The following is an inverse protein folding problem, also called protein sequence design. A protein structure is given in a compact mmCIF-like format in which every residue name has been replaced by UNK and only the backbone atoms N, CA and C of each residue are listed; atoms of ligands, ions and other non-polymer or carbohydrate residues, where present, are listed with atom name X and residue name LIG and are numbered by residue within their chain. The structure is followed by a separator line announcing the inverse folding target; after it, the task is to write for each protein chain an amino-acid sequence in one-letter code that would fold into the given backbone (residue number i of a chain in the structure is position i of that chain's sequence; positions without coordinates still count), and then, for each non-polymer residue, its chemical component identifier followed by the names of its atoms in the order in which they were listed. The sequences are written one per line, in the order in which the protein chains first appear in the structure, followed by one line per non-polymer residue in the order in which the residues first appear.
data_IF_092502767857
#
_entry.id   IF_092502767857
#
_cell.length_a   1.000
_cell.length_b   1.000
_cell.length_c   1.000
_cell.angle_alpha   90.00
_cell.angle_beta   90.00
_cell.angle_gamma   90.00
#
_symmetry.space_group_name_H-M   'P 1'
#
loop_
_entity.id
_entity.type
_entity.pdbx_description
1 polymer ?
#
# COMPACT_ATOMS: atom_id res chain seq x y z
N UNK A 1 11.65 9.09 -39.40
CA UNK A 1 10.76 8.06 -38.87
C UNK A 1 11.41 7.41 -37.19
N UNK A 2 12.10 8.65 -36.59
CA UNK A 2 12.69 8.19 -35.39
C UNK A 2 12.21 8.49 -34.21
N UNK A 3 11.27 9.53 -34.16
CA UNK A 3 10.07 10.51 -33.00
C UNK A 3 9.23 9.50 -32.50
N UNK A 4 8.68 8.55 -33.34
CA UNK A 4 7.90 7.39 -32.37
C UNK A 4 8.19 6.62 -31.42
N UNK A 5 9.44 5.79 -31.65
CA UNK A 5 10.56 5.12 -30.37
C UNK A 5 10.10 5.65 -29.39
N UNK A 6 10.58 7.08 -28.91
CA UNK A 6 10.80 7.89 -27.86
C UNK A 6 9.34 7.52 -26.91
N UNK A 7 8.34 8.27 -28.00
CA UNK A 7 7.02 8.08 -27.34
C UNK A 7 6.62 6.65 -26.51
N UNK A 8 6.85 5.50 -27.43
CA UNK A 8 6.40 4.09 -26.87
C UNK A 8 7.21 4.16 -25.71
N UNK A 9 8.79 4.59 -25.14
CA UNK A 9 9.18 4.26 -23.93
C UNK A 9 9.10 5.25 -22.59
N UNK A 10 8.13 6.31 -23.04
CA UNK A 10 7.70 7.08 -22.22
C UNK A 10 6.11 5.96 -21.33
N UNK A 11 5.09 5.87 -22.74
CA UNK A 11 4.32 5.44 -22.31
C UNK A 11 4.64 3.82 -21.54
N UNK A 12 5.46 3.04 -21.79
CA UNK A 12 6.16 2.29 -21.33
C UNK A 12 6.49 2.39 -19.25
N UNK A 13 7.58 3.21 -19.46
CA UNK A 13 7.85 3.75 -18.26
C UNK A 13 6.22 4.26 -17.19
N UNK A 14 5.38 5.21 -17.63
CA UNK A 14 4.21 5.33 -17.73
C UNK A 14 3.12 4.59 -16.85
N UNK A 15 3.31 3.63 -18.03
CA UNK A 15 2.27 2.05 -17.39
C UNK A 15 3.26 1.19 -16.46
N UNK A 16 4.64 1.26 -16.66
CA UNK A 16 5.24 0.32 -15.15
C UNK A 16 5.58 1.48 -14.06
N UNK A 17 5.27 2.28 -13.94
CA UNK A 17 4.59 3.29 -12.82
C UNK A 17 3.45 3.28 -12.34
N UNK A 18 2.40 3.14 -13.40
CA UNK A 18 0.66 2.85 -12.78
C UNK A 18 0.91 1.21 -12.45
N UNK A 19 1.88 0.42 -12.82
CA UNK A 19 1.53 -1.08 -12.19
C UNK A 19 2.37 -1.07 -10.93
N UNK A 20 3.29 -0.71 -11.18
CA UNK A 20 3.94 -0.37 -9.84
C UNK A 20 3.16 0.48 -8.67
N UNK A 21 2.41 1.31 -8.65
CA UNK A 21 1.25 2.08 -7.59
C UNK A 21 0.30 0.98 -7.62
N UNK A 22 -0.50 0.59 -8.36
CA UNK A 22 -1.68 -0.54 -8.47
C UNK A 22 -0.96 -1.78 -7.79
N UNK A 23 0.29 -2.22 -7.39
CA UNK A 23 0.78 -3.39 -6.81
C UNK A 23 0.83 -2.93 -5.40
N UNK A 24 1.26 -1.99 -5.16
CA UNK A 24 1.81 -1.22 -4.14
C UNK A 24 0.28 -1.24 -2.41
N UNK A 25 -1.19 -0.48 -4.02
CA UNK A 25 -2.17 -0.73 -3.52
C UNK A 25 -3.25 -2.02 -2.78
N UNK A 26 -2.11 -3.03 -3.49
CA UNK A 26 -2.75 -3.99 -3.20
C UNK A 26 -2.12 -4.96 -2.34
N UNK A 27 -1.08 -4.45 -1.79
CA UNK A 27 -0.35 -4.79 -0.56
C UNK A 27 -0.31 -4.20 0.88
N UNK A 28 -1.40 -2.87 0.86
CA UNK A 28 -1.88 -2.92 2.45
C UNK A 28 -2.67 -3.15 2.64
N UNK A 29 -3.16 -4.58 2.34
CA UNK A 29 -4.76 -5.22 3.00
C UNK A 29 -4.13 -5.89 3.87
N UNK A 30 -2.61 -6.64 4.23
CA UNK A 30 -2.26 -7.54 4.85
C UNK A 30 -1.16 -7.53 5.77
N UNK A 31 -1.36 -6.58 6.45
CA UNK A 31 -0.59 -6.25 7.52
C UNK A 31 -1.40 -5.95 8.64
N UNK A 32 -2.33 -7.33 9.48
CA UNK A 32 -2.30 -6.67 10.91
C UNK A 32 -3.38 -7.96 11.50
N UNK A 33 -2.92 -9.35 11.61
CA UNK A 33 -3.52 -10.56 11.87
C UNK A 33 -2.93 -10.59 13.19
N UNK A 34 -3.91 -10.33 14.05
CA UNK A 34 -4.31 -10.69 15.35
C UNK A 34 -5.90 -11.13 15.52
N UNK A 35 -6.00 -12.82 14.99
CA UNK A 35 -7.20 -13.23 14.90
C UNK A 35 -7.86 -13.43 16.36
N UNK A 36 -8.57 -12.86 16.59
CA UNK A 36 -9.21 -13.03 17.81
C UNK A 36 -10.09 -14.91 17.71
N UNK A 37 -9.23 -15.46 17.88
CA UNK A 37 -9.61 -17.13 18.43
C UNK A 37 -11.01 -17.55 19.43
N UNK A 38 -11.58 -17.71 18.57
CA UNK A 38 -12.51 -18.36 19.94
C UNK A 38 -11.86 -20.20 19.48
N UNK A 39 -11.07 -20.63 20.43
CA UNK A 39 -10.47 -21.85 20.71
C UNK A 39 -11.30 -22.69 21.06
N UNK A 40 -12.38 -23.37 19.88
CA UNK A 40 -12.76 -24.56 20.25
C UNK A 40 -11.71 -25.90 19.97
N UNK A 41 -11.85 -26.22 20.93
CA UNK A 41 -10.79 -27.66 20.53
C UNK A 41 -11.80 -28.86 20.75
N UNK A 42 -11.57 -29.73 19.53
CA UNK A 42 -12.21 -30.75 19.21
C UNK A 42 -11.97 -32.07 20.32
N UNK A 43 -12.82 -32.81 20.27
CA UNK A 43 -12.76 -33.85 21.77
C UNK A 43 -12.41 -34.66 20.59
N UNK A 44 -12.28 -35.83 21.22
CA UNK A 44 -11.99 -37.21 20.02
C UNK A 44 -12.95 -37.72 20.09
N UNK A 45 -14.17 -37.38 20.26
CA UNK A 45 -15.34 -37.82 20.01
C UNK A 45 -15.67 -37.28 18.88
N UNK A 46 -15.65 -35.85 18.69
CA UNK A 46 -15.97 -34.67 17.77
C UNK A 46 -15.31 -35.06 16.58
N UNK A 47 -14.04 -35.80 16.41
CA UNK A 47 -13.17 -36.32 15.19
C UNK A 47 -13.73 -37.38 15.15
N UNK A 48 -14.46 -38.20 15.60
CA UNK A 48 -14.81 -39.49 14.70
C UNK A 48 -16.65 -39.25 14.13
N UNK A 49 -17.11 -37.99 14.72
CA UNK A 49 -18.61 -37.56 14.06
C UNK A 49 -18.62 -37.36 12.46
N UNK A 50 -19.57 -37.63 12.17
CA UNK A 50 -19.69 -37.32 10.68
C UNK A 50 -19.33 -35.10 10.49
N UNK A 51 -18.72 -35.03 9.35
CA UNK A 51 -18.82 -33.69 9.57
C UNK A 51 -19.71 -32.38 9.98
N UNK A 52 -21.06 -32.86 9.87
CA UNK A 52 -22.17 -32.11 9.69
C UNK A 52 -23.10 -32.19 11.03
N UNK A 53 -22.56 -32.87 12.20
CA UNK A 53 -22.75 -33.41 13.41
C UNK A 53 -21.43 -32.60 14.36
N UNK A 54 -20.54 -31.99 13.56
CA UNK A 54 -19.66 -31.30 14.65
C UNK A 54 -19.45 -30.21 15.08
N UNK A 55 -19.10 -29.80 15.79
CA UNK A 55 -19.33 -27.89 16.36
C UNK A 55 -19.09 -27.16 15.08
N UNK A 56 -19.74 -26.29 15.16
CA UNK A 56 -19.12 -25.24 14.54
C UNK A 56 -18.78 -23.83 15.07
N UNK A 57 -17.49 -23.19 14.30
CA UNK A 57 -17.03 -21.73 14.88
C UNK A 57 -16.98 -20.85 14.12
N UNK A 58 -16.80 -19.46 14.38
CA UNK A 58 -16.48 -18.79 13.41
C UNK A 58 -15.46 -17.79 14.19
N UNK A 59 -14.47 -18.15 12.47
CA UNK A 59 -13.17 -17.46 13.07
C UNK A 59 -13.19 -15.21 12.29
N UNK A 60 -13.24 -14.56 12.86
CA UNK A 60 -13.09 -13.01 12.35
C UNK A 60 -12.33 -12.49 13.12
N UNK A 61 -11.97 -11.15 11.95
CA UNK A 61 -10.70 -10.24 12.51
C UNK A 61 -11.37 -9.29 13.40
N UNK A 62 -10.30 -9.05 14.56
CA UNK A 62 -10.61 -8.20 15.73
C UNK A 62 -11.14 -7.22 15.84
N UNK A 63 -11.32 -6.72 14.25
CA UNK A 63 -12.27 -5.39 14.07
C UNK A 63 -12.57 -4.86 12.67
N UNK A 64 -13.28 -4.12 12.02
CA UNK A 64 -13.65 -4.05 10.93
C UNK A 64 -13.66 -2.33 10.78
N UNK A 65 -13.02 -1.77 9.91
CA UNK A 65 -13.09 -0.67 9.34
C UNK A 65 -14.35 0.11 8.61
N UNK A 66 -14.93 1.10 9.02
CA UNK A 66 -16.21 1.61 8.09
C UNK A 66 -15.92 1.60 6.53
N UNK A 67 -17.21 1.15 5.62
CA UNK A 67 -17.22 1.50 4.69
C UNK A 67 -15.38 0.69 3.90
N UNK A 68 -15.17 -0.27 4.61
CA UNK A 68 -14.00 -1.56 4.16
C UNK A 68 -14.32 -3.00 4.26
N UNK A 69 -13.85 -4.11 3.45
CA UNK A 69 -14.34 -5.04 3.59
C UNK A 69 -13.82 -6.05 4.57
N UNK A 70 -14.31 -6.55 5.28
CA UNK A 70 -13.71 -7.68 6.67
C UNK A 70 -14.23 -8.99 6.33
N UNK A 71 -14.22 -9.59 6.88
CA UNK A 71 -14.24 -11.13 6.59
C UNK A 71 -14.34 -11.89 7.36
N UNK A 72 -15.50 -12.91 7.62
CA UNK A 72 -16.14 -14.07 8.80
C UNK A 72 -15.56 -15.09 7.95
N UNK A 73 -15.04 -16.36 8.90
CA UNK A 73 -14.88 -17.71 8.23
C UNK A 73 -15.58 -18.79 8.99
N UNK A 74 -16.39 -19.87 8.46
CA UNK A 74 -16.63 -21.11 9.70
C UNK A 74 -16.13 -21.95 9.59
N UNK A 75 -15.97 -22.99 10.60
CA UNK A 75 -15.27 -23.92 10.65
C UNK A 75 -15.68 -25.24 11.48
N UNK A 76 -15.24 -25.69 11.40
CA UNK A 76 -16.12 -26.88 12.12
C UNK A 76 -15.57 -27.25 13.82
N UNK A 77 -14.33 -26.83 13.74
CA UNK A 77 -13.47 -26.96 14.74
C UNK A 77 -12.36 -25.90 15.12
N UNK A 78 -11.61 -25.49 15.89
CA UNK A 78 -10.41 -24.40 16.04
C UNK A 78 -9.39 -25.12 15.64
N UNK A 79 -8.24 -25.29 14.76
CA UNK A 79 -6.95 -25.63 13.92
C UNK A 79 -7.66 -26.22 12.82
N UNK A 80 -8.40 -26.78 11.98
CA UNK A 80 -8.71 -26.74 10.60
C UNK A 80 -8.17 -25.75 9.97
N UNK A 81 -7.82 -26.22 8.51
CA UNK A 81 -6.83 -25.72 7.71
C UNK A 81 -7.82 -24.82 6.75
N UNK A 82 -9.31 -25.80 6.35
CA UNK A 82 -10.04 -25.15 5.46
C UNK A 82 -11.64 -24.89 6.23
N UNK A 83 -11.94 -24.04 5.65
CA UNK A 83 -13.33 -23.29 6.10
C UNK A 83 -14.37 -23.54 5.71
N UNK A 84 -15.46 -23.85 6.16
CA UNK A 84 -16.18 -25.11 5.66
C UNK A 84 -16.96 -23.61 4.48
N UNK A 85 -17.17 -24.60 3.28
CA UNK A 85 -17.84 -23.62 2.37
C UNK A 85 -18.73 -24.12 1.08
N UNK A 86 -19.97 -23.79 0.59
CA UNK A 86 -20.54 -23.77 -0.43
C UNK A 86 -19.92 -25.41 -1.53
N UNK A 87 -20.98 -25.94 -1.13
CA UNK A 87 -20.80 -27.82 -1.73
C UNK A 87 -19.66 -28.79 -0.61
N UNK A 88 -19.41 -28.06 0.46
CA UNK A 88 -19.54 -29.01 1.55
C UNK A 88 -20.26 -29.69 2.11
N UNK A 89 -19.59 -31.02 2.47
CA UNK A 89 -20.91 -31.66 3.69
C UNK A 89 -21.38 -31.21 4.95
N UNK A 90 -22.71 -30.87 4.36
CA UNK A 90 -23.29 -30.73 5.39
C UNK A 90 -23.60 -28.99 5.41
N UNK A 91 -23.26 -28.50 4.54
CA UNK A 91 -22.88 -26.67 4.17
C UNK A 91 -24.63 -26.31 4.27
N UNK A 92 -25.15 -27.23 3.37
CA UNK A 92 -26.86 -26.90 3.14
C UNK A 92 -27.69 -26.39 4.45
N UNK A 93 -27.42 -27.54 5.61
CA UNK A 93 -27.74 -27.42 6.76
C UNK A 93 -27.23 -25.94 7.99
N UNK A 94 -26.26 -25.16 7.20
CA UNK A 94 -26.04 -24.09 8.13
C UNK A 94 -27.25 -23.12 7.51
N UNK A 95 -27.45 -22.23 8.49
CA UNK A 95 -28.06 -21.15 8.06
C UNK A 95 -27.68 -19.97 9.25
N UNK A 96 -26.98 -18.82 8.08
CA UNK A 96 -26.23 -17.19 8.55
C UNK A 96 -27.00 -16.58 8.88
N UNK A 97 -26.42 -15.43 9.74
CA UNK A 97 -26.82 -14.21 9.94
C UNK A 97 -25.85 -13.22 10.31
N UNK A 98 -25.91 -12.41 9.74
CA UNK A 98 -25.01 -11.13 9.84
C UNK A 98 -25.90 -10.00 10.64
N UNK A 99 -25.77 -9.07 11.47
CA UNK A 99 -26.53 -8.22 11.81
C UNK A 99 -24.98 -7.02 12.30
N UNK A 100 -25.96 -6.01 12.15
CA UNK A 100 -25.04 -4.46 12.68
C UNK A 100 -26.16 -4.28 13.82
N UNK A 101 -25.09 -3.89 14.59
CA UNK A 101 -26.23 -3.18 16.52
C UNK A 101 -25.54 -1.68 16.23
N UNK A 102 -26.09 -0.50 16.63
CA UNK A 102 -25.00 0.44 17.46
C UNK A 102 -25.20 0.78 18.39
N UNK A 103 -24.47 1.38 19.32
CA UNK A 103 -23.84 0.98 20.87
C UNK A 103 -24.91 1.42 21.71
N UNK A 104 -26.10 1.42 21.53
CA UNK A 104 -27.85 1.13 21.82
C UNK A 104 -28.42 -0.22 22.12
N UNK A 105 -27.64 -0.87 20.97
CA UNK A 105 -27.72 -2.41 20.39
C UNK A 105 -29.50 -2.37 19.75
N UNK A 106 -29.37 -1.16 19.02
CA UNK A 106 -30.42 -0.89 17.99
C UNK A 106 -29.93 -1.41 16.78
N UNK A 107 -30.84 -2.87 15.81
CA UNK A 107 -30.71 -3.29 14.82
C UNK A 107 -30.59 -2.13 13.94
N UNK A 108 -29.21 -1.85 13.19
CA UNK A 108 -29.07 -1.05 12.21
C UNK A 108 -28.60 -1.46 10.66
N UNK A 109 -28.49 -2.82 10.94
CA UNK A 109 -28.55 -3.88 9.67
C UNK A 109 -28.97 -2.72 8.05
N UNK A 110 -30.17 -2.92 7.92
CA UNK A 110 -30.76 -2.04 6.90
C UNK A 110 -30.16 -1.17 6.42
N UNK A 111 -29.71 -0.62 5.27
CA UNK A 111 -29.09 0.02 4.75
C UNK A 111 -27.50 0.71 5.19
N UNK A 112 -27.36 -0.25 6.26
CA UNK A 112 -25.50 0.05 6.38
C UNK A 112 -24.94 -1.02 6.55
N UNK A 113 -25.82 -2.40 6.39
CA UNK A 113 -24.63 -3.61 5.98
C UNK A 113 -25.00 -4.54 4.67
N UNK A 114 -23.74 -4.78 4.51
CA UNK A 114 -23.51 -5.64 2.98
C UNK A 114 -22.61 -6.52 3.29
N UNK A 115 -23.48 -7.90 2.62
CA UNK A 115 -22.50 -9.05 2.99
C UNK A 115 -23.19 -10.33 2.44
N UNK A 116 -21.89 -11.15 2.12
CA UNK A 116 -21.78 -12.27 0.74
C UNK A 116 -21.05 -13.37 1.41
N UNK A 117 -21.44 -14.39 0.84
CA UNK A 117 -20.47 -15.76 0.92
C UNK A 117 -19.61 -15.98 -0.55
N UNK A 118 -18.27 -16.36 -0.38
CA UNK A 118 -17.47 -15.90 -1.45
C UNK A 118 -17.46 -17.78 -1.49
N UNK A 119 -17.09 -18.46 -3.03
CA UNK A 119 -17.02 -19.36 -3.37
C UNK A 119 -16.20 -20.52 -2.31
N UNK A 120 -15.32 -19.81 -1.71
CA UNK A 120 -14.07 -20.19 -0.76
C UNK A 120 -15.09 -20.12 0.94
N UNK A 121 -16.02 -19.81 0.73
CA UNK A 121 -16.90 -19.94 2.14
C UNK A 121 -16.09 -18.83 3.40
N UNK A 122 -15.97 -17.81 2.68
CA UNK A 122 -15.36 -16.69 3.40
C UNK A 122 -16.99 -15.76 3.83
N UNK A 123 -17.37 -15.37 4.64
CA UNK A 123 -18.54 -14.34 4.56
C UNK A 123 -17.53 -12.96 4.60
N UNK A 124 -17.99 -12.38 3.48
CA UNK A 124 -17.13 -10.85 2.97
C UNK A 124 -18.64 -9.99 3.29
N UNK A 125 -17.88 -8.82 4.47
CA UNK A 125 -19.38 -7.86 4.79
C UNK A 125 -18.58 -6.29 5.13
N UNK A 126 -19.56 -5.69 5.06
CA UNK A 126 -19.21 -4.48 4.41
C UNK A 126 -19.99 -3.58 5.59
N UNK A 127 -19.46 -2.81 6.38
CA UNK A 127 -20.55 -1.89 6.88
C UNK A 127 -20.63 -0.24 6.86
N UNK A 128 -21.63 0.26 6.92
CA UNK A 128 -21.36 1.67 5.95
C UNK A 128 -21.31 2.63 7.36
N UNK A 129 -21.71 2.25 8.68
CA UNK A 129 -21.71 2.92 9.28
C UNK A 129 -20.91 2.23 11.06
N UNK A 130 -20.93 2.93 12.19
CA UNK A 130 -20.01 2.08 13.69
C UNK A 130 -21.05 1.50 14.34
N UNK A 131 -20.33 0.35 14.93
CA UNK A 131 -21.65 -0.13 15.36
C UNK A 131 -20.43 -1.66 16.05
N UNK A 132 -21.52 -2.93 16.24
CA UNK A 132 -20.92 -4.16 16.15
C UNK A 132 -21.42 -5.29 15.24
N UNK A 133 -20.67 -6.05 14.37
CA UNK A 133 -20.86 -6.42 13.21
C UNK A 133 -20.93 -8.00 14.07
N UNK A 134 -22.63 -9.17 14.20
CA UNK A 134 -22.32 -10.20 15.00
C UNK A 134 -22.64 -10.88 13.44
N UNK A 135 -21.99 -11.98 13.36
CA UNK A 135 -22.05 -13.24 12.76
C UNK A 135 -22.18 -14.54 13.55
N UNK A 136 -23.23 -14.84 13.09
CA UNK A 136 -23.82 -16.13 13.73
C UNK A 136 -24.72 -17.22 12.59
N UNK A 137 -23.79 -18.61 12.91
CA UNK A 137 -24.14 -19.25 12.61
C UNK A 137 -25.14 -20.16 12.58
N UNK A 138 -26.03 -21.37 12.66
CA UNK A 138 -26.80 -22.17 13.33
C UNK A 138 -26.78 -23.53 12.18
N UNK A 139 -26.58 -24.36 12.84
CA UNK A 139 -26.82 -25.80 12.26
C UNK A 139 -28.48 -26.62 12.41
N UNK A 140 -28.88 -26.74 11.75
CA UNK A 140 -30.00 -27.06 11.53
C UNK A 140 -30.56 -28.56 11.98
N UNK A 141 -29.38 -29.31 11.61
CA UNK A 141 -29.02 -30.79 12.34
C UNK A 141 -28.62 -30.65 14.12
N UNK A 142 -27.70 -29.73 14.55
CA UNK A 142 -27.63 -29.76 16.20
C UNK A 142 -28.24 -28.91 16.87
N UNK A 143 -28.58 -28.23 16.27
CA UNK A 143 -29.19 -26.83 16.87
C UNK A 143 -28.28 -25.88 17.53
N UNK A 144 -27.46 -26.49 17.00
CA UNK A 144 -25.66 -25.63 17.87
C UNK A 144 -25.29 -24.09 16.99
N UNK A 145 -25.45 -23.11 17.71
CA UNK A 145 -24.80 -21.82 17.14
C UNK A 145 -23.33 -21.33 17.46
N UNK A 146 -22.60 -20.96 16.37
CA UNK A 146 -21.41 -20.04 16.79
C UNK A 146 -22.01 -18.82 16.00
N UNK A 147 -21.27 -18.09 17.05
CA UNK A 147 -21.86 -16.70 17.22
C UNK A 147 -19.93 -15.96 17.40
N UNK A 148 -19.82 -14.79 16.32
CA UNK A 148 -18.85 -13.80 16.60
C UNK A 148 -19.02 -12.59 16.60
N UNK A 149 -18.39 -11.53 17.30
CA UNK A 149 -18.41 -9.83 17.02
C UNK A 149 -17.29 -9.54 16.62
N UNK A 150 -17.50 -8.38 15.75
CA UNK A 150 -16.55 -7.57 14.76
C UNK A 150 -16.54 -6.21 15.66
N UNK A 151 -16.26 -5.49 16.27
CA UNK A 151 -16.24 -3.80 16.20
C UNK A 151 -16.14 -3.17 15.19
N UNK A 152 -16.67 -2.58 14.39
CA UNK A 152 -16.48 -1.42 13.09
C UNK A 152 -15.82 -0.03 14.02
N UNK A 153 -14.77 -0.08 13.81
CA UNK A 153 -14.46 1.21 13.97
C UNK A 153 -14.46 2.25 13.16
N UNK A 154 -13.85 3.57 13.15
CA UNK A 154 -13.51 4.77 12.35
C UNK A 154 -12.02 4.38 11.33
N UNK A 155 -12.35 4.81 10.15
CA UNK A 155 -11.00 4.77 9.48
C UNK A 155 -9.87 5.58 10.46
N UNK A 156 -8.54 4.45 10.15
CA UNK A 156 -7.64 5.72 10.42
C UNK A 156 -6.61 6.10 9.63
N UNK A 157 -5.58 7.12 9.45
CA UNK A 157 -4.61 7.59 8.84
C UNK A 157 -3.67 6.16 8.59
N UNK A 158 -3.77 5.72 7.92
CA UNK A 158 -2.24 4.72 7.06
C UNK A 158 -1.13 5.20 7.23
N UNK A 159 -0.06 4.60 7.78
CA UNK A 159 1.23 5.04 6.99
C UNK A 159 1.71 5.70 6.17
N UNK A 160 0.76 4.88 5.05
CA UNK A 160 0.89 5.70 3.35
C UNK A 160 0.22 6.99 3.08
N UNK A 161 -0.61 7.77 4.14
CA UNK A 161 -1.11 8.62 4.16
C UNK A 161 -0.11 9.85 4.84
N UNK A 162 0.32 9.48 5.79
CA UNK A 162 1.53 10.17 6.70
C UNK A 162 2.56 10.38 5.44
N UNK A 163 3.41 9.28 4.63
CA UNK A 163 4.44 9.48 3.54
C UNK A 163 4.07 10.38 2.65
N UNK A 164 2.82 10.35 2.09
CA UNK A 164 2.13 11.28 0.93
C UNK A 164 1.80 12.60 1.59
N UNK A 165 1.67 13.23 3.01
CA UNK A 165 1.61 14.10 3.85
C UNK A 165 3.24 14.86 3.94
N UNK A 166 3.97 13.62 4.02
CA UNK A 166 5.43 14.37 4.66
C UNK A 166 5.99 14.81 3.02
N UNK A 167 5.94 14.10 2.26
CA UNK A 167 6.40 13.96 0.21
C UNK A 167 5.62 15.64 0.08
N UNK A 168 4.22 16.04 0.47
CA UNK A 168 3.75 17.26 0.21
C UNK A 168 4.62 18.28 0.61
N UNK A 169 4.64 17.93 2.22
CA UNK A 169 5.12 19.40 2.81
C UNK A 169 6.67 19.64 2.27
N UNK A 170 7.41 18.52 1.86
CA UNK A 170 9.20 18.48 1.52
C UNK A 170 8.82 19.45 -0.09
N UNK A 171 7.94 19.44 -1.14
CA UNK A 171 7.57 19.03 -2.35
C UNK A 171 7.33 21.05 -1.89
N UNK A 172 6.56 21.39 -1.05
CA UNK A 172 6.20 22.78 -0.40
C UNK A 172 7.41 23.40 0.01
N UNK A 173 7.92 22.74 0.64
CA UNK A 173 8.98 23.80 0.65
C UNK A 173 10.36 24.27 -0.08
N UNK A 174 10.08 22.82 -1.25
CA UNK A 174 11.26 23.39 -2.70
C UNK A 174 10.96 24.30 -3.25
N UNK A 175 9.36 24.12 -3.46
CA UNK A 175 8.82 25.12 -4.15
C UNK A 175 8.90 26.64 -3.96
N UNK A 176 8.80 26.32 -2.45
CA UNK A 176 8.91 28.26 -2.15
C UNK A 176 10.45 28.78 -1.90
N UNK A 177 11.20 27.59 -1.74
CA UNK A 177 12.24 28.36 -1.32
C UNK A 177 13.34 28.32 -2.62
N UNK A 178 12.77 27.89 -3.49
CA UNK A 178 13.04 27.85 -4.94
C UNK A 178 14.77 27.43 -4.90
N UNK A 179 15.30 26.56 -3.92
CA UNK A 179 16.72 26.13 -3.44
C UNK A 179 16.90 24.18 -3.37
N UNK A 180 17.57 23.95 -4.52
CA UNK A 180 18.55 22.49 -3.93
C UNK A 180 18.77 21.94 -6.03
N UNK A 181 19.28 20.95 -5.65
CA UNK A 181 19.58 20.35 -7.19
C UNK A 181 18.89 20.29 -8.18
N UNK A 182 17.14 19.85 -8.00
CA UNK A 182 16.02 20.31 -8.97
C UNK A 182 16.63 21.62 -9.92
N UNK A 183 16.53 22.42 -9.25
CA UNK A 183 16.40 24.09 -10.05
C UNK A 183 18.15 24.04 -10.50
N UNK A 184 18.95 23.61 -9.95
CA UNK A 184 20.28 23.70 -10.84
C UNK A 184 20.33 22.40 -12.05
N UNK A 185 20.50 23.15 -13.26
CA UNK A 185 20.48 21.45 -14.25
C UNK A 185 21.68 22.31 -15.46
N UNK A 186 22.48 21.92 -15.52
CA UNK A 186 23.83 21.84 -16.30
C UNK A 186 23.36 21.97 -17.68
N UNK A 187 22.30 21.41 -18.02
CA UNK A 187 21.80 21.44 -19.32
C UNK A 187 20.97 22.02 -19.86
N UNK A 188 20.61 23.34 -18.99
CA UNK A 188 19.51 24.19 -19.80
C UNK A 188 19.63 24.88 -20.73
N UNK A 189 18.57 25.21 -21.89
CA UNK A 189 19.01 25.67 -22.90
C UNK A 189 19.45 27.11 -23.04
N UNK A 190 20.63 27.78 -23.34
CA UNK A 190 20.68 29.11 -23.45
C UNK A 190 19.34 30.06 -23.08
N UNK A 191 19.44 31.03 -22.45
CA UNK A 191 18.30 32.01 -22.20
C UNK A 191 16.85 31.69 -21.54
N UNK A 192 16.97 29.69 -21.55
CA UNK A 192 15.40 29.24 -20.32
C UNK A 192 15.97 29.20 -18.95
N UNK A 193 16.50 29.57 -18.30
CA UNK A 193 16.73 29.17 -17.08
C UNK A 193 16.11 29.99 -16.05
N UNK A 194 15.27 31.53 -16.04
CA UNK A 194 14.64 31.62 -15.70
C UNK A 194 13.34 31.03 -15.70
N UNK A 195 12.84 30.70 -17.35
CA UNK A 195 11.52 30.10 -17.51
C UNK A 195 11.64 28.48 -16.83
N UNK A 196 12.14 27.91 -16.66
CA UNK A 196 12.88 26.74 -16.10
C UNK A 196 12.76 26.58 -14.84
N UNK A 197 13.43 27.46 -14.25
CA UNK A 197 13.17 27.94 -12.32
C UNK A 197 11.39 28.26 -12.18
N UNK A 198 11.52 28.84 -12.95
CA UNK A 198 9.19 29.58 -12.38
C UNK A 198 8.61 27.97 -13.03
N UNK A 199 8.93 27.38 -13.73
CA UNK A 199 8.03 26.41 -14.27
C UNK A 199 8.24 25.05 -13.13
N UNK A 200 9.34 25.01 -12.38
CA UNK A 200 9.73 24.06 -11.46
C UNK A 200 8.49 24.32 -9.96
N UNK A 201 9.20 25.68 -9.68
CA UNK A 201 8.68 26.03 -8.59
C UNK A 201 6.98 26.21 -8.76
N UNK A 202 6.61 26.17 -9.83
CA UNK A 202 4.86 26.15 -10.02
C UNK A 202 4.48 24.60 -10.14
N UNK A 203 5.25 24.10 -10.74
CA UNK A 203 4.92 22.33 -10.78
C UNK A 203 5.23 21.67 -9.15
N UNK A 204 5.87 22.31 -8.29
CA UNK A 204 6.59 21.89 -6.99
C UNK A 204 5.21 22.44 -5.79
N UNK A 205 4.67 23.56 -6.44
CA UNK A 205 3.73 24.08 -5.45
C UNK A 205 2.25 23.22 -5.74
N UNK A 206 1.62 23.60 -6.98
CA UNK A 206 0.64 22.54 -7.42
C UNK A 206 0.73 20.93 -6.92
N UNK A 207 1.79 20.41 -6.98
CA UNK A 207 1.75 18.97 -6.18
C UNK A 207 2.11 19.37 -5.03
N UNK A 208 2.41 19.68 -4.28
CA UNK A 208 2.59 19.70 -3.41
C UNK A 208 1.13 20.37 -2.15
N UNK A 209 0.06 20.82 -3.36
CA UNK A 209 -1.05 21.65 -2.52
C UNK A 209 -1.83 20.02 -2.81
N UNK A 210 -2.32 19.33 -3.49
CA UNK A 210 -2.81 18.19 -3.88
C UNK A 210 -2.74 17.29 -2.69
N UNK A 211 -1.33 17.02 -2.60
CA UNK A 211 -0.66 16.05 -1.65
C UNK A 211 -1.05 16.48 -0.26
N UNK A 212 -0.85 18.24 0.00
CA UNK A 212 -1.45 18.29 1.22
C UNK A 212 -2.52 18.38 0.99
N UNK A 213 -3.15 18.37 0.40
CA UNK A 213 -4.93 18.45 0.34
C UNK A 213 -5.50 16.72 0.41
N UNK A 214 -4.73 16.23 -0.41
CA UNK A 214 -4.97 14.70 -0.36
C UNK A 214 -4.95 13.94 0.99
N UNK A 215 -3.86 14.63 2.18
CA UNK A 215 -3.47 13.97 3.47
C UNK A 215 -4.36 14.63 4.51
N UNK A 216 -4.98 15.72 4.36
CA UNK A 216 -5.83 16.47 4.98
C UNK A 216 -7.15 15.73 4.85
N UNK A 217 -7.32 15.43 3.37
CA UNK A 217 -8.76 14.49 3.68
C UNK A 217 -8.86 13.49 4.03
N UNK A 218 -7.54 12.34 4.05
CA UNK A 218 -7.56 11.06 4.30
C UNK A 218 -7.82 11.34 6.46
N UNK A 219 -6.61 12.31 6.49
CA UNK A 219 -7.36 12.63 8.01
C UNK A 219 -8.27 13.33 8.68
N UNK A 220 -9.22 13.81 7.83
CA UNK A 220 -10.79 14.10 8.18
C UNK A 220 -11.74 12.81 8.04
N UNK A 221 -11.25 12.02 6.91
CA UNK A 221 -12.49 11.44 6.40
C UNK A 221 -12.54 10.09 7.30
N UNK A 222 -13.11 10.25 8.17
CA UNK A 222 -13.43 8.99 9.26
C UNK A 222 -13.87 7.81 8.81
N UNK A 223 -14.87 8.30 8.28
CA UNK A 223 -15.80 7.41 7.36
C UNK A 223 -16.01 6.98 6.11
N UNK A 224 -14.55 7.52 5.43
CA UNK A 224 -14.32 6.72 3.94
C UNK A 224 -15.28 7.66 3.04
N UNK A 225 -16.00 8.26 2.93
CA UNK A 225 -17.17 9.13 2.31
C UNK A 225 -15.85 9.73 1.46
N UNK A 226 -15.13 10.60 1.64
CA UNK A 226 -14.12 10.97 0.78
C UNK A 226 -13.18 10.43 0.02
N UNK A 227 -13.25 8.87 -0.05
CA UNK A 227 -12.05 8.13 -0.64
C UNK A 227 -12.16 8.72 -1.89
N UNK A 228 -13.17 8.96 -2.83
CA UNK A 228 -13.41 9.45 -3.98
C UNK A 228 -12.37 10.58 -4.09
N UNK A 229 -12.60 12.21 -3.21
CA UNK A 229 -11.74 12.65 -3.55
C UNK A 229 -10.14 12.55 -3.27
N UNK A 230 -9.82 12.20 -2.28
CA UNK A 230 -8.63 11.84 -2.13
C UNK A 230 -7.69 10.96 -3.28
N UNK A 231 -8.65 9.70 -3.87
CA UNK A 231 -8.10 9.48 -4.92
C UNK A 231 -7.59 10.47 -5.92
N UNK A 232 -8.83 11.01 -6.20
CA UNK A 232 -8.66 12.00 -7.62
C UNK A 232 -7.58 13.01 -7.13
N UNK A 233 -7.48 13.78 -5.91
CA UNK A 233 -6.65 14.50 -5.59
C UNK A 233 -4.89 13.86 -5.83
N UNK A 234 -4.74 12.57 -5.75
CA UNK A 234 -3.28 11.83 -6.00
C UNK A 234 -3.41 11.63 -7.45
N UNK A 235 -4.08 11.17 -7.66
CA UNK A 235 -4.10 11.20 -9.53
C UNK A 235 -3.85 12.65 -10.42
N UNK A 236 -4.75 13.42 -9.42
CA UNK A 236 -4.10 14.92 -10.33
C UNK A 236 -2.86 15.35 -9.85
N UNK A 237 -2.19 15.42 -8.81
CA UNK A 237 -0.98 15.36 -8.11
C UNK A 237 0.19 14.57 -9.23
N UNK A 238 0.32 13.70 -9.46
CA UNK A 238 1.01 12.61 -10.27
C UNK A 238 0.63 13.41 -11.72
N UNK A 239 -0.50 13.65 -12.21
CA UNK A 239 -0.35 14.06 -13.43
C UNK A 239 0.63 15.67 -13.82
N UNK A 240 0.07 15.95 -13.02
CA UNK A 240 0.84 17.29 -12.60
C UNK A 240 2.17 17.48 -12.66
N UNK A 241 2.71 16.72 -11.41
CA UNK A 241 4.28 15.65 -11.81
C UNK A 241 4.63 15.42 -13.26
N UNK A 242 4.13 14.55 -13.75
CA UNK A 242 4.54 13.97 -14.99
C UNK A 242 4.56 15.18 -16.04
N UNK A 243 3.71 15.93 -15.82
CA UNK A 243 3.77 17.79 -16.74
C UNK A 243 4.81 17.89 -16.79
N UNK A 244 4.95 18.51 -15.47
CA UNK A 244 6.38 19.30 -14.96
C UNK A 244 7.31 18.96 -15.65
N UNK A 245 7.54 17.36 -15.31
CA UNK A 245 8.66 16.98 -15.97
C UNK A 245 8.70 16.59 -17.51
N UNK A 246 7.66 16.38 -18.30
CA UNK A 246 7.58 16.89 -19.70
C UNK A 246 8.19 18.25 -19.90
N UNK A 247 7.24 19.40 -19.60
CA UNK A 247 7.99 20.79 -19.56
C UNK A 247 9.41 20.52 -19.33
N UNK A 248 9.98 20.65 -18.20
CA UNK A 248 11.12 20.76 -17.66
C UNK A 248 12.23 19.94 -18.90
N UNK A 249 12.01 18.97 -19.23
CA UNK A 249 12.53 18.28 -20.37
C UNK A 249 12.39 19.20 -21.92
N UNK A 250 11.12 19.69 -22.19
CA UNK A 250 11.44 20.26 -23.23
C UNK A 250 12.34 21.13 -23.46
N UNK A 251 12.59 22.20 -21.88
CA UNK A 251 13.12 23.49 -21.40
C UNK A 251 15.03 23.15 -21.39
N UNK A 252 15.13 21.43 -21.58
CA UNK A 252 16.52 20.93 -21.17
C UNK A 252 17.06 20.69 -22.79
N UNK A 253 18.40 20.75 -22.56
CA UNK A 253 19.55 20.18 -24.43
C UNK A 253 19.81 18.43 -23.37
N UNK A 254 18.51 17.90 -24.41
CA UNK A 254 18.84 16.00 -24.04
C UNK A 254 20.04 15.51 -24.83
N UNK A 255 20.30 16.48 -25.15
CA UNK A 255 21.58 16.06 -26.88
C UNK A 255 22.83 15.85 -25.76
N UNK A 256 23.23 17.56 -25.41
CA UNK A 256 24.49 17.68 -24.36
C UNK A 256 24.19 16.66 -22.97
N UNK A 257 23.45 16.61 -22.61
CA UNK A 257 23.53 15.56 -21.81
C UNK A 257 23.64 13.83 -21.46
N UNK A 258 23.22 13.63 -23.00
CA UNK A 258 23.53 11.96 -23.54
C UNK A 258 24.74 12.50 -24.02
N UNK A 259 25.65 12.95 -24.20
CA UNK A 259 27.26 12.96 -24.79
C UNK A 259 27.97 13.45 -23.50
N UNK A 260 27.58 14.34 -22.58
CA UNK A 260 28.11 14.64 -21.42
C UNK A 260 28.25 12.98 -20.26
N UNK A 261 27.01 11.72 -20.78
CA UNK A 261 26.87 11.14 -19.58
C UNK A 261 27.40 9.76 -20.35
N UNK A 262 27.74 9.56 -22.19
CA UNK A 262 29.33 8.59 -22.49
C UNK A 262 30.33 9.40 -22.67
N UNK A 263 30.33 10.57 -22.41
CA UNK A 263 31.69 10.59 -22.01
C UNK A 263 32.00 10.06 -20.48
N UNK A 264 31.38 10.62 -19.80
CA UNK A 264 32.05 10.02 -18.10
C UNK A 264 31.28 8.36 -18.15
N UNK A 265 30.78 7.64 -18.94
CA UNK A 265 30.83 6.33 -18.83
C UNK A 265 32.35 5.95 -19.57
N UNK A 266 32.86 6.44 -20.66
CA UNK A 266 33.93 6.18 -21.77
C UNK A 266 35.25 6.65 -20.30
N UNK A 267 34.99 7.16 -20.01
CA UNK A 267 36.12 8.07 -18.87
C UNK A 267 36.24 7.00 -17.59
N UNK A 268 35.05 6.57 -16.87
CA UNK A 268 34.89 5.26 -15.92
C UNK A 268 35.73 4.13 -16.60
N UNK A 269 35.66 3.60 -18.17
CA UNK A 269 36.56 2.58 -18.29
C UNK A 269 38.32 2.66 -18.72
N UNK A 270 38.45 4.06 -18.47
CA UNK A 270 39.67 3.96 -18.56
C UNK A 270 40.16 3.87 -17.10
N UNK A 271 40.57 4.27 -16.26
CA UNK A 271 40.13 4.35 -14.67
C UNK A 271 40.06 2.68 -14.72
N UNK A 272 41.33 2.28 -14.29
CA UNK A 272 41.49 1.18 -14.29
C UNK A 272 41.79 1.14 -12.70
N UNK A 273 41.56 0.95 -11.25
CA UNK A 273 42.21 1.15 -10.05
C UNK A 273 43.54 0.64 -10.26
N UNK A 274 44.29 0.63 -10.93
CA UNK A 274 45.74 0.56 -10.84
C UNK A 274 47.07 1.02 -9.90
N UNK A 275 46.27 1.90 -8.78
CA UNK A 275 46.54 2.78 -7.68
C UNK A 275 46.32 2.80 -6.66
N UNK A 276 45.42 1.93 -5.96
CA UNK A 276 44.82 2.23 -4.96
C UNK A 276 45.30 1.60 -3.50
N UNK A 277 46.42 0.72 -4.17
CA UNK A 277 46.91 -0.19 -3.28
C UNK A 277 48.71 -0.24 -3.87
N UNK A 278 49.45 1.03 -3.53
CA UNK A 278 50.66 0.84 -3.28
C UNK A 278 51.08 1.05 -1.84
N UNK A 279 50.98 -0.54 -1.58
CA UNK A 279 51.69 -0.80 -0.52
C UNK A 279 53.06 -0.27 -0.28
N UNK A 280 53.60 1.06 0.32
CA UNK A 280 54.75 1.51 0.60
C UNK A 280 55.42 0.15 0.82
N UNK A 281 56.14 -0.60 1.22
CA UNK A 281 56.93 -1.62 1.12
C UNK A 281 58.13 -1.31 2.04
N UNK A 282 57.81 0.21 2.89
CA UNK A 282 58.72 0.03 3.97
C UNK A 282 57.63 -0.75 5.57
N UNK A 283 57.83 -1.65 5.76
CA UNK A 283 57.91 -2.96 6.23
C UNK A 283 59.84 -2.88 6.62
N UNK A 284 60.01 -2.54 8.11
CA UNK A 284 61.42 -2.52 8.26
C UNK A 284 61.68 -3.91 8.29
N UNK A 285 62.84 -4.36 7.60
CA UNK A 285 63.83 -5.74 7.42
C UNK A 285 63.66 -6.30 8.74
N UNK A 286 63.93 -7.70 9.01
CA UNK A 286 64.36 -8.19 10.87
C UNK A 286 65.49 -7.66 10.70
N UNK A 287 66.32 -7.16 9.51
CA UNK A 287 67.67 -6.37 9.58
C UNK A 287 68.15 -5.60 10.68
N UNK A 288 67.12 -4.47 10.70
CA UNK A 288 66.64 -3.27 11.38
C UNK A 288 66.90 -3.51 12.38
N UNK A 289 65.94 -4.00 13.20
CA UNK A 289 65.38 -4.71 13.93
C UNK A 289 66.93 -5.36 15.06
N UNK A 290 67.56 -6.03 14.06
CA UNK A 290 68.57 -6.79 15.19
C UNK A 290 69.66 -5.81 15.37
N UNK A 291 70.40 -4.75 14.72
CA UNK A 291 70.86 -3.94 14.48
C UNK A 291 70.45 -2.10 15.72
N UNK A 292 69.43 -2.41 16.46
CA UNK A 292 68.51 -1.29 17.79
C UNK A 292 69.01 -2.35 19.02
N UNK A 293 69.20 -3.53 18.75
CA UNK A 293 69.34 -4.06 20.31
C UNK A 293 70.87 -3.96 20.88
#
# INVERSE_FOLDING_TARGET
MKKTANLSKIALLVLSLLLLVTAFASFTGCIGSSSGQATLEATEDELKMEPQLRRIGVQTLPSAQVNKQTGAALFYYAGETNNIKPGDEGYENLTFTVTLTDENNNDISEGSLDWEINENGLIIITASELGTITVKAVSSMTEESAEAEIPVIKQSLTAWDIIILGIGLYALYLGISGRGKIYESEYIKEGMDTKYKLVTRLCCILVALCMIASGIVAAVDAYGKLSALNTILFIVAIVLFLAGMVVTRLLTDTKAKKEDEAKRASGRDMKAPSAAFDFDDDEPTVDDIIKKS
#
